data_IF_124487819909
#
_entry.id   IF_124487819909
#
_cell.length_a   1.000
_cell.length_b   1.000
_cell.length_c   1.000
_cell.angle_alpha   90.00
_cell.angle_beta   90.00
_cell.angle_gamma   90.00
#
_symmetry.space_group_name_H-M   'P 1'
#
loop_
_entity.id
_entity.type
_entity.pdbx_description
1 polymer ?
#
# COMPACT_ATOMS: atom_id res chain seq x y z
N UNK A 1 12.96 -9.92 -3.64
CA UNK A 1 12.53 -9.45 -3.14
C UNK A 1 12.75 -9.27 -2.02
N UNK A 2 12.17 -8.05 -1.14
CA UNK A 2 12.10 -7.54 0.33
C UNK A 2 11.90 -8.78 1.17
N UNK A 3 10.68 -9.67 1.03
CA UNK A 3 10.54 -10.90 2.13
C UNK A 3 11.52 -11.84 2.12
N UNK A 4 12.16 -12.21 1.17
CA UNK A 4 13.18 -13.19 0.83
C UNK A 4 14.62 -12.95 1.52
N UNK A 5 14.61 -11.54 1.27
CA UNK A 5 15.80 -10.99 1.76
C UNK A 5 15.72 -10.67 3.71
N UNK A 6 14.72 -10.72 3.97
CA UNK A 6 14.54 -10.31 5.57
C UNK A 6 14.73 -11.75 6.19
N UNK A 7 15.33 -11.35 7.52
CA UNK A 7 15.26 -12.36 8.45
C UNK A 7 13.51 -12.02 9.35
N UNK A 8 13.24 -13.42 10.61
CA UNK A 8 12.23 -13.46 10.82
C UNK A 8 11.44 -12.15 11.24
N UNK A 9 13.08 -11.81 12.38
CA UNK A 9 12.79 -10.49 13.41
C UNK A 9 12.48 -8.96 12.14
N UNK A 10 13.36 -8.94 11.03
CA UNK A 10 12.59 -7.76 10.41
C UNK A 10 11.51 -8.23 9.99
N UNK A 11 10.83 -8.91 9.51
CA UNK A 11 9.43 -9.37 9.21
C UNK A 11 8.40 -8.83 10.23
N UNK A 12 8.91 -9.71 10.87
CA UNK A 12 7.84 -8.94 12.47
C UNK A 12 7.75 -7.84 12.43
N UNK A 13 8.71 -6.99 12.30
CA UNK A 13 9.05 -5.16 12.69
C UNK A 13 7.99 -4.79 11.66
N UNK A 14 8.32 -5.21 10.39
CA UNK A 14 7.83 -4.78 9.55
C UNK A 14 6.18 -5.06 9.44
N UNK A 15 5.43 -6.38 9.55
CA UNK A 15 4.61 -6.63 9.74
C UNK A 15 3.64 -5.48 11.18
N UNK A 16 4.15 -5.56 12.02
CA UNK A 16 3.89 -5.01 13.29
C UNK A 16 3.55 -2.87 13.02
N UNK A 17 4.44 -2.87 11.85
CA UNK A 17 4.59 -1.09 11.26
C UNK A 17 3.33 -1.55 10.07
N UNK A 18 3.41 -2.12 9.34
CA UNK A 18 1.34 -1.87 8.44
C UNK A 18 0.67 -2.23 9.63
N UNK A 19 0.48 -2.82 10.61
CA UNK A 19 -0.68 -2.82 11.86
C UNK A 19 -0.93 -1.29 11.99
N UNK A 20 -0.05 -0.90 12.67
CA UNK A 20 0.05 0.26 13.76
C UNK A 20 -0.03 1.60 12.68
N UNK A 21 0.35 1.45 11.09
CA UNK A 21 0.29 2.67 10.42
C UNK A 21 -1.24 2.71 9.65
N UNK A 22 -2.14 1.59 9.26
CA UNK A 22 -2.80 1.22 8.27
C UNK A 22 -4.24 2.35 8.25
N UNK A 23 -4.63 2.88 9.24
CA UNK A 23 -4.90 4.42 9.66
C UNK A 23 -4.09 5.53 9.36
N UNK A 24 -3.17 5.68 9.63
CA UNK A 24 -2.34 7.05 9.39
C UNK A 24 -2.59 7.80 8.24
N UNK A 25 -2.33 8.90 8.14
CA UNK A 25 -2.96 9.88 7.24
C UNK A 25 -1.69 9.73 5.95
N UNK A 26 -0.31 9.34 6.85
CA UNK A 26 1.03 9.79 5.75
C UNK A 26 1.18 8.32 5.27
N UNK A 27 0.64 8.07 6.11
CA UNK A 27 1.22 6.14 5.71
C UNK A 27 0.27 4.53 5.38
N UNK A 28 -0.48 5.09 4.98
CA UNK A 28 -1.74 3.86 4.83
C UNK A 28 -1.55 3.98 3.35
N UNK A 29 -1.16 4.29 2.72
CA UNK A 29 -1.30 4.49 1.09
C UNK A 29 0.41 3.90 1.04
N UNK A 30 1.02 3.98 1.67
CA UNK A 30 2.41 2.86 1.69
C UNK A 30 2.27 1.69 2.37
N UNK A 31 1.44 1.60 2.99
CA UNK A 31 1.49 0.08 4.46
C UNK A 31 0.82 -0.63 3.35
N UNK A 32 -0.02 -0.29 2.80
CA UNK A 32 -0.70 -1.10 2.09
C UNK A 32 -0.81 -1.73 0.40
N UNK A 33 0.33 -0.81 -0.12
CA UNK A 33 1.05 -1.24 -0.94
C UNK A 33 2.51 -2.06 -0.71
N UNK A 34 2.75 -1.86 0.48
CA UNK A 34 3.87 -3.14 1.25
C UNK A 34 3.05 -4.05 1.96
N UNK A 35 1.84 -4.18 1.84
CA UNK A 35 1.26 -5.32 2.23
C UNK A 35 0.89 -5.94 0.88
N UNK A 36 0.38 -5.81 -0.28
CA UNK A 36 0.72 -6.22 -1.28
C UNK A 36 1.55 -6.74 -2.04
N UNK A 37 2.82 -6.14 -1.74
CA UNK A 37 3.85 -7.00 -2.00
C UNK A 37 4.71 -8.06 -1.20
N UNK A 38 4.24 -7.94 0.35
CA UNK A 38 4.29 -8.81 0.88
C UNK A 38 3.71 -10.22 0.63
N UNK A 39 2.60 -9.81 0.42
CA UNK A 39 1.85 -11.48 0.10
C UNK A 39 2.31 -11.86 -1.19
N UNK A 40 2.69 -10.80 -2.51
CA UNK A 40 2.28 -11.53 -3.40
C UNK A 40 3.94 -11.22 -4.38
N UNK A 41 4.58 -10.50 -3.89
CA UNK A 41 6.53 -10.36 -4.79
C UNK A 41 5.95 -9.72 -5.58
N UNK A 42 4.92 -9.24 -5.69
CA UNK A 42 5.07 -8.08 -7.07
C UNK A 42 6.36 -6.46 -6.40
N UNK A 43 6.59 -6.30 -7.85
CA UNK A 43 7.31 -5.10 -8.13
C UNK A 43 6.23 -3.88 -7.76
N UNK A 44 7.23 -2.84 -7.15
CA UNK A 44 6.16 -1.59 -6.99
C UNK A 44 5.13 -1.29 -7.96
N UNK A 45 6.50 -1.35 -9.61
CA UNK A 45 5.87 -0.68 -10.71
C UNK A 45 4.14 -1.44 -11.08
N UNK A 46 4.07 -2.67 -10.43
CA UNK A 46 3.01 -3.28 -11.06
C UNK A 46 1.82 -2.59 -10.18
N UNK A 47 2.56 -2.70 -8.46
CA UNK A 47 1.40 -2.34 -7.20
C UNK A 47 0.71 -1.04 -7.50
N UNK A 48 1.38 0.02 -8.43
CA UNK A 48 1.08 1.08 -8.69
C UNK A 48 0.11 1.18 -9.59
N UNK A 49 0.21 0.21 -10.73
CA UNK A 49 -0.49 0.19 -11.91
C UNK A 49 -1.93 -0.55 -11.60
N UNK A 50 -2.38 -0.83 -10.55
CA UNK A 50 -3.84 -1.66 -9.93
C UNK A 50 -4.81 -0.70 -10.27
N UNK A 51 -5.93 -1.24 -11.05
CA UNK A 51 -6.60 -0.27 -11.56
C UNK A 51 -8.05 -0.26 -10.33
N UNK A 52 -8.89 0.14 -9.78
CA UNK A 52 -9.76 0.05 -9.30
C UNK A 52 -11.12 -1.26 -10.10
N UNK A 53 -10.92 -1.00 -11.25
CA UNK A 53 -11.95 -1.77 -12.05
C UNK A 53 -11.42 -2.96 -12.08
N UNK A 54 -9.94 -3.73 -11.83
CA UNK A 54 -9.64 -5.02 -11.54
C UNK A 54 -10.10 -5.66 -10.43
N UNK A 55 -10.77 -4.82 -9.30
CA UNK A 55 -10.92 -5.33 -8.27
C UNK A 55 -12.17 -5.99 -8.39
N UNK A 56 -12.00 -6.95 -7.57
CA UNK A 56 -13.50 -7.97 -7.94
C UNK A 56 -14.00 -8.42 -6.22
N UNK A 57 -14.65 -7.65 -5.88
CA UNK A 57 -15.32 -7.91 -4.63
C UNK A 57 -15.85 -9.12 -4.22
N UNK A 58 -16.52 -9.67 -5.19
CA UNK A 58 -17.16 -10.98 -4.95
C UNK A 58 -16.11 -12.17 -4.59
N UNK A 59 -15.09 -12.08 -5.56
CA UNK A 59 -14.07 -13.07 -5.66
C UNK A 59 -13.04 -12.71 -4.72
N UNK A 60 -13.08 -11.59 -3.80
CA UNK A 60 -11.86 -11.45 -2.99
C UNK A 60 -10.50 -11.33 -3.79
N UNK A 61 -10.37 -10.87 -4.59
CA UNK A 61 -9.52 -10.80 -5.86
C UNK A 61 -9.04 -9.72 -6.69
N UNK A 62 -7.43 -9.61 -7.46
CA UNK A 62 -7.32 -8.70 -8.38
C UNK A 62 -6.76 -9.38 -9.78
N UNK A 63 -7.67 -8.32 -10.21
CA UNK A 63 -7.11 -9.50 -11.81
C UNK A 63 -6.37 -8.19 -12.37
N UNK A 64 -4.65 -8.74 -12.46
CA UNK A 64 -3.68 -8.21 -13.54
C UNK A 64 -3.83 -9.10 -15.10
N UNK A 65 -3.13 -8.45 -15.51
CA UNK A 65 -3.08 -8.88 -16.88
C UNK A 65 -2.44 -10.48 -17.11
N UNK A 66 -1.38 -11.12 -16.07
CA UNK A 66 -0.96 -11.70 -15.97
C UNK A 66 -1.04 -12.86 -14.87
N UNK A 67 -1.78 -12.43 -13.93
CA UNK A 67 -1.79 -12.92 -13.02
C UNK A 67 -2.81 -12.63 -12.17
N UNK A 68 -3.51 -13.37 -11.30
CA UNK A 68 -4.86 -13.33 -10.70
C UNK A 68 -4.45 -13.69 -8.90
N UNK A 69 -4.70 -12.62 -8.30
CA UNK A 69 -4.21 -12.22 -6.64
C UNK A 69 -5.52 -12.17 -5.95
N UNK A 70 -5.71 -13.43 -5.03
CA UNK A 70 -7.11 -14.12 -4.38
C UNK A 70 -6.28 -13.70 -3.08
N UNK A 71 -7.58 -13.66 -2.35
CA UNK A 71 -7.46 -13.05 -0.39
C UNK A 71 -7.88 -13.61 -0.04
N UNK A 72 -7.22 -14.57 0.90
CA UNK A 72 -8.63 -15.98 1.28
C UNK A 72 -8.78 -15.52 3.24
N UNK A 73 -9.83 -15.71 3.25
CA UNK A 73 -10.11 -15.81 4.67
C UNK A 73 -10.10 -16.73 5.56
N UNK A 74 -9.62 -16.62 6.91
CA UNK A 74 -9.33 -15.55 7.38
C UNK A 74 -7.86 -14.74 7.49
N UNK A 75 -6.78 -15.25 6.53
CA UNK A 75 -5.82 -14.85 6.63
C UNK A 75 -5.57 -13.51 6.00
N UNK A 76 -6.26 -12.76 5.04
CA UNK A 76 -6.16 -11.85 4.39
C UNK A 76 -7.28 -11.00 4.54
N UNK A 77 -8.19 -11.19 5.53
CA UNK A 77 -8.71 -10.28 6.09
C UNK A 77 -8.45 -8.66 6.13
N UNK A 78 -7.90 -8.51 6.91
CA UNK A 78 -7.00 -7.03 7.39
C UNK A 78 -6.56 -6.59 6.05
N UNK A 79 -5.80 -6.72 5.56
CA UNK A 79 -5.31 -6.55 3.95
C UNK A 79 -6.39 -6.22 3.03
N UNK A 80 -7.55 -7.21 2.98
CA UNK A 80 -8.65 -7.32 2.21
C UNK A 80 -9.27 -5.75 2.21
N UNK A 81 -9.55 -5.55 3.88
CA UNK A 81 -10.55 -4.60 4.14
C UNK A 81 -9.93 -3.28 3.75
N UNK A 82 -8.28 -3.06 4.18
CA UNK A 82 -7.63 -1.77 3.76
C UNK A 82 -8.36 -1.76 1.88
N UNK A 83 -8.12 -2.96 1.53
CA UNK A 83 -8.36 -2.69 -0.42
C UNK A 83 -9.44 -2.52 -0.87
N UNK A 84 -10.48 -2.96 0.09
CA UNK A 84 -11.79 -1.93 -0.04
C UNK A 84 -12.27 -0.68 0.87
N UNK A 85 -11.70 -0.52 1.78
CA UNK A 85 -11.32 0.93 2.19
C UNK A 85 -10.89 1.77 1.35
N UNK A 86 -10.21 2.00 0.79
CA UNK A 86 -9.42 2.65 -0.37
C UNK A 86 -10.10 2.44 -1.66
N UNK A 87 -10.32 1.43 -1.96
CA UNK A 87 -11.32 1.74 -3.67
C UNK A 87 -12.39 2.68 -3.92
N UNK A 88 -12.26 3.42 -4.62
CA UNK A 88 -12.97 4.52 -5.06
C UNK A 88 -13.45 4.15 -6.75
N UNK A 89 -13.83 5.67 -7.11
CA UNK A 89 -14.26 5.80 -8.53
C UNK A 89 -13.54 6.33 -9.21
N UNK A 90 -12.18 6.59 -8.77
CA UNK A 90 -10.99 6.61 -9.38
C UNK A 90 -9.97 5.69 -10.78
N UNK A 91 -9.52 5.87 -11.09
CA UNK A 91 -8.76 4.82 -12.09
C UNK A 91 -8.04 4.05 -11.53
N UNK A 92 -7.07 4.35 -10.45
CA UNK A 92 -6.09 3.80 -9.62
C UNK A 92 -6.38 3.40 -8.48
N UNK A 93 -6.37 2.19 -8.03
CA UNK A 93 -6.35 1.79 -6.36
C UNK A 93 -4.89 3.03 -5.72
N UNK A 94 -4.32 2.97 -6.27
CA UNK A 94 -3.15 4.03 -5.77
C UNK A 94 -3.18 5.05 -6.70
N UNK A 95 -4.10 6.24 -6.49
CA UNK A 95 -3.91 7.31 -7.63
C UNK A 95 -2.88 8.25 -6.60
N UNK A 96 -2.59 9.12 -7.53
CA UNK A 96 -1.33 10.36 -7.06
C UNK A 96 -2.14 11.25 -5.81
N UNK A 97 -0.73 11.51 -5.13
CA UNK A 97 -1.39 12.27 -4.17
C UNK A 97 -0.47 13.13 -3.19
N UNK A 98 -0.51 13.92 -2.62
CA UNK A 98 0.94 14.93 -2.06
C UNK A 98 0.79 15.16 -0.91
N UNK A 99 1.68 15.75 -0.21
CA UNK A 99 2.02 16.17 1.52
C UNK A 99 1.47 17.15 1.47
N UNK A 100 0.28 17.38 2.19
CA UNK A 100 -0.04 19.17 2.33
C UNK A 100 0.03 19.93 3.88
N UNK A 101 0.98 20.71 4.12
CA UNK A 101 1.48 21.12 5.97
C UNK A 101 0.62 22.13 6.02
N UNK A 102 0.28 22.14 6.74
CA UNK A 102 -0.62 23.12 7.66
C UNK A 102 0.19 23.99 8.47
N UNK A 103 1.03 25.00 8.31
CA UNK A 103 1.35 25.59 9.66
C UNK A 103 0.63 26.32 10.82
N UNK A 104 -0.61 26.34 10.97
CA UNK A 104 -1.24 26.77 11.94
C UNK A 104 -1.26 25.44 12.58
N UNK A 105 -1.68 24.68 12.74
CA UNK A 105 -1.78 23.25 13.21
C UNK A 105 -0.60 22.60 13.34
N UNK A 106 0.20 22.78 12.67
CA UNK A 106 1.66 22.13 12.86
C UNK A 106 1.83 20.65 12.51
N UNK A 107 0.65 20.18 11.66
CA UNK A 107 0.91 18.77 11.08
C UNK A 107 0.90 18.88 9.54
N UNK A 108 1.22 17.24 9.05
CA UNK A 108 0.75 17.29 7.45
C UNK A 108 -0.08 16.19 6.91
N UNK A 109 -0.89 16.07 6.55
CA UNK A 109 -2.00 15.00 5.39
C UNK A 109 -1.83 15.13 4.32
N UNK A 110 -2.00 13.73 3.55
CA UNK A 110 -1.51 13.41 2.17
C UNK A 110 -3.29 13.84 2.04
N UNK A 111 -2.83 14.43 0.63
CA UNK A 111 -4.11 14.74 -0.11
C UNK A 111 -3.89 14.18 -1.42
N UNK A 112 -5.29 14.54 -1.92
CA UNK A 112 -5.22 14.32 -3.06
C UNK A 112 -4.93 15.00 -4.36
N UNK A 113 -4.32 14.57 -5.27
CA UNK A 113 -3.37 15.69 -6.36
C UNK A 113 -3.84 15.46 -7.69
N UNK A 114 -3.97 14.18 -8.03
CA UNK A 114 -4.72 13.54 -9.72
C UNK A 114 -5.01 12.26 -9.31
N UNK A 115 -6.12 12.39 -9.66
CA UNK A 115 -7.37 11.26 -9.46
C UNK A 115 -7.12 10.23 -10.47
N UNK A 116 -6.99 10.55 -11.81
CA UNK A 116 -6.10 9.64 -13.25
C UNK A 116 -4.84 9.62 -13.39
N UNK A 117 -4.30 9.95 -12.62
CA UNK A 117 -2.74 9.24 -12.62
C UNK A 117 -2.18 8.37 -11.10
N UNK A 118 -1.43 7.49 -11.33
CA UNK A 118 -1.07 6.47 -10.53
C UNK A 118 0.09 7.33 -9.82
N UNK A 119 0.43 6.43 -8.80
CA UNK A 119 1.36 7.08 -7.72
C UNK A 119 2.59 6.76 -8.14
N UNK A 120 4.07 7.53 -8.31
CA UNK A 120 4.85 7.09 -8.76
C UNK A 120 5.63 5.94 -7.94
N UNK A 121 6.23 4.96 -8.84
CA UNK A 121 7.01 3.76 -7.96
C UNK A 121 7.85 3.97 -7.14
N UNK A 122 8.95 5.62 -7.18
CA UNK A 122 9.70 6.33 -6.35
C UNK A 122 8.83 6.64 -5.12
N UNK A 123 7.81 6.66 -4.94
CA UNK A 123 6.94 6.87 -3.60
C UNK A 123 7.14 5.63 -3.08
N UNK A 124 6.97 4.82 -3.24
CA UNK A 124 7.25 3.16 -2.79
C UNK A 124 8.72 2.85 -2.26
N UNK A 125 9.67 3.46 -2.91
CA UNK A 125 10.99 3.45 -2.53
C UNK A 125 11.55 4.06 -1.57
N UNK A 126 10.93 5.60 -1.49
CA UNK A 126 11.23 6.68 -0.69
C UNK A 126 10.38 5.77 1.07
N UNK A 127 9.59 5.78 0.61
CA UNK A 127 8.83 5.69 2.23
C UNK A 127 9.21 4.30 2.55
N UNK A 128 9.90 2.99 1.72
CA UNK A 128 10.67 2.12 2.26
C UNK A 128 11.86 2.66 2.82
N UNK A 129 12.22 3.79 2.25
CA UNK A 129 14.18 3.92 3.04
C UNK A 129 13.58 4.30 3.99
N UNK A 130 12.48 5.24 4.64
CA UNK A 130 12.25 6.18 5.56
C UNK A 130 11.91 4.95 6.88
N UNK A 131 11.31 4.03 6.23
CA UNK A 131 10.63 2.97 7.50
C UNK A 131 11.53 2.31 7.61
N UNK A 132 12.71 1.57 6.76
CA UNK A 132 13.65 1.22 7.54
C UNK A 132 14.56 2.13 8.33
N UNK A 133 14.60 3.64 8.40
CA UNK A 133 15.26 4.09 9.21
C UNK A 133 14.44 4.52 10.60
N UNK A 134 13.18 4.49 10.56
CA UNK A 134 12.22 4.42 11.86
C UNK A 134 12.24 2.85 12.75
N UNK A 135 12.51 1.97 12.14
CA UNK A 135 12.56 0.67 12.84
C UNK A 135 14.10 -0.16 12.69
N UNK A 136 14.97 0.84 12.76
CA UNK A 136 16.47 0.26 12.85
C UNK A 136 17.04 -0.67 11.97
N UNK A 137 16.57 -0.97 10.57
CA UNK A 137 16.68 -1.73 9.64
C UNK A 137 17.84 -1.72 8.55
#
# INVERSE_FOLDING_TARGET
LIENDLSLEHRKKINDFITLKSKDTLWSKFVLMLGIQMKTGLDPNIIVSIENKDIDETNRSIKLPNKLISFSKPNDDDLWDSIMERKSNSKYLFYRTRIQFYPRYKYSLEVDQDLDLPTSPEFFKRRFKQMKSVLNL
#
